data_IF_988742823360
#
_entry.id   IF_988742823360
#
_cell.length_a   1.000
_cell.length_b   1.000
_cell.length_c   1.000
_cell.angle_alpha   90.00
_cell.angle_beta   90.00
_cell.angle_gamma   90.00
#
_symmetry.space_group_name_H-M   'P 1'
#
loop_
_entity.id
_entity.type
_entity.pdbx_description
1 polymer ?
#
# COMPACT_ATOMS: atom_id res chain seq x y z
N UNK A 1 3.19 -9.78 -10.96
CA UNK A 1 3.58 -8.76 -10.89
C UNK A 1 4.27 -8.30 -11.39
N UNK A 2 3.90 -7.01 -12.36
CA UNK A 2 4.01 -6.23 -13.20
C UNK A 2 4.42 -5.24 -12.13
N UNK A 3 5.47 -4.34 -11.53
CA UNK A 3 6.29 -4.01 -10.34
C UNK A 3 5.81 -2.59 -11.97
N UNK A 4 4.85 -1.51 -11.42
CA UNK A 4 4.89 -0.43 -11.96
C UNK A 4 6.62 -0.18 -11.85
N UNK A 5 7.33 0.16 -12.48
CA UNK A 5 9.19 -0.18 -13.16
C UNK A 5 9.80 1.23 -11.96
N UNK A 6 9.69 1.74 -11.23
CA UNK A 6 9.77 2.90 -9.92
C UNK A 6 10.16 2.70 -8.71
N UNK A 7 10.33 1.82 -8.24
CA UNK A 7 10.60 1.78 -7.09
C UNK A 7 9.49 1.55 -5.53
N UNK A 8 8.27 1.53 -6.59
CA UNK A 8 7.26 1.76 -4.87
C UNK A 8 6.48 0.45 -4.34
N UNK A 9 6.41 0.66 -3.45
CA UNK A 9 5.96 -1.07 -2.45
C UNK A 9 4.41 -0.80 -2.05
N UNK A 10 3.59 -1.37 -2.69
CA UNK A 10 2.16 -1.39 -2.59
C UNK A 10 1.99 -2.30 -1.82
N UNK A 11 1.40 -1.71 -0.15
CA UNK A 11 0.52 -1.85 0.91
C UNK A 11 -1.01 -1.91 1.10
N UNK A 12 -1.47 -1.61 0.01
CA UNK A 12 -3.21 -1.77 -0.04
C UNK A 12 -3.60 -1.83 -1.31
N UNK A 13 -4.06 -3.23 -1.55
CA UNK A 13 -5.07 -3.18 -2.69
C UNK A 13 -6.14 -3.62 -2.75
N UNK A 14 -7.29 -2.81 -3.54
CA UNK A 14 -8.66 -3.29 -3.42
C UNK A 14 -9.03 -3.27 -5.43
N UNK A 15 -9.88 -4.47 -5.21
CA UNK A 15 -10.17 -4.72 -7.06
C UNK A 15 -10.91 -5.13 -7.30
N UNK A 16 -12.05 -6.13 -6.37
CA UNK A 16 -13.40 -6.82 -6.88
C UNK A 16 -14.16 -7.25 -5.28
N UNK A 17 -13.70 -6.84 -3.91
CA UNK A 17 -14.17 -7.10 -2.39
C UNK A 17 -13.98 -8.45 -2.33
N UNK A 18 -13.42 -9.51 -3.08
CA UNK A 18 -13.32 -10.40 -2.66
C UNK A 18 -12.55 -10.60 -1.04
N UNK A 19 -12.05 -9.93 -1.19
CA UNK A 19 -11.85 -9.40 0.83
C UNK A 19 -12.31 -8.89 1.68
N UNK A 20 -12.80 -9.14 2.70
CA UNK A 20 -13.30 -8.35 3.42
C UNK A 20 -12.37 -7.62 4.50
N UNK A 21 -12.76 -6.22 3.95
CA UNK A 21 -11.94 -5.32 4.98
C UNK A 21 -12.59 -4.78 6.23
N UNK A 22 -13.56 -5.57 6.67
CA UNK A 22 -14.39 -4.96 8.01
C UNK A 22 -14.04 -6.67 9.15
N UNK A 23 -13.13 -5.87 9.60
CA UNK A 23 -11.91 -6.97 10.50
C UNK A 23 -11.49 -6.30 11.95
N UNK A 24 -11.24 -7.08 12.91
CA UNK A 24 -10.52 -6.83 14.31
C UNK A 24 -9.22 -6.06 14.16
N UNK A 25 -8.83 -5.65 15.00
CA UNK A 25 -7.75 -5.04 15.20
C UNK A 25 -6.36 -6.16 14.99
N UNK A 26 -6.49 -7.33 15.23
CA UNK A 26 -5.29 -7.98 15.10
C UNK A 26 -4.86 -8.72 13.87
N UNK A 27 -5.97 -8.59 12.24
CA UNK A 27 -5.94 -8.56 11.12
C UNK A 27 -5.14 -7.40 11.10
N UNK A 28 -5.54 -6.28 11.46
CA UNK A 28 -4.91 -4.54 11.23
C UNK A 28 -3.63 -4.91 11.20
N UNK A 29 -3.27 -5.11 12.30
CA UNK A 29 -1.69 -5.32 13.10
C UNK A 29 -0.89 -6.02 12.37
N UNK A 30 -1.04 -7.36 12.06
CA UNK A 30 -0.53 -8.51 11.35
C UNK A 30 -0.50 -8.51 9.77
N UNK A 31 -2.17 -8.26 9.58
CA UNK A 31 -1.97 -7.86 8.02
C UNK A 31 -2.98 -9.59 7.71
N UNK A 32 -3.93 -9.35 6.23
CA UNK A 32 -5.13 -10.21 5.55
C UNK A 32 -4.59 -10.37 4.28
N UNK A 33 -5.67 -11.18 3.52
CA UNK A 33 -5.78 -11.10 2.06
C UNK A 33 -4.52 -11.53 1.63
N UNK A 34 -4.40 -11.92 0.13
CA UNK A 34 -3.45 -11.99 -0.45
C UNK A 34 -2.78 -11.06 -1.69
N UNK A 35 -1.35 -11.44 -1.45
CA UNK A 35 -0.34 -10.22 -2.40
C UNK A 35 -0.51 -10.12 -3.74
N UNK A 36 -1.16 -11.64 -4.40
CA UNK A 36 -1.94 -11.31 -6.08
C UNK A 36 -3.09 -10.66 -5.80
N UNK A 37 -4.10 -11.03 -5.09
CA UNK A 37 -5.38 -10.32 -5.20
C UNK A 37 -5.36 -8.80 -4.19
N UNK A 38 -6.76 -8.65 -3.34
CA UNK A 38 -6.92 -7.84 -2.38
C UNK A 38 -5.98 -8.05 -1.29
N UNK A 39 -5.53 -6.70 -0.25
CA UNK A 39 -4.88 -7.50 0.90
C UNK A 39 -4.51 -6.06 1.46
N UNK A 40 -4.12 -5.98 2.52
CA UNK A 40 -3.33 -5.23 3.86
C UNK A 40 -2.47 -5.90 4.33
N UNK A 41 -1.24 -5.47 4.74
CA UNK A 41 0.45 -6.15 4.78
C UNK A 41 -0.02 -6.32 6.71
N UNK A 42 -0.30 -5.44 6.76
CA UNK A 42 -0.07 -5.11 8.49
C UNK A 42 0.53 -3.75 9.19
N UNK A 43 -0.14 -3.78 10.38
CA UNK A 43 0.56 -2.00 10.52
C UNK A 43 2.52 -1.98 10.76
N UNK A 44 2.58 -3.32 11.38
CA UNK A 44 3.68 -3.90 11.83
C UNK A 44 4.70 -3.42 11.14
N UNK A 45 4.19 -4.01 9.45
CA UNK A 45 5.07 -3.98 8.21
C UNK A 45 5.57 -2.99 7.84
N UNK A 46 4.21 -2.35 7.61
CA UNK A 46 3.85 -0.50 7.50
C UNK A 46 4.99 0.08 8.11
N UNK A 47 4.54 -0.15 9.36
CA UNK A 47 5.55 1.10 10.27
C UNK A 47 6.71 0.67 10.22
N UNK A 48 7.40 -0.28 10.44
CA UNK A 48 9.11 -1.31 10.15
C UNK A 48 9.35 0.17 8.50
N UNK A 49 8.53 0.28 7.49
CA UNK A 49 9.03 0.35 6.21
C UNK A 49 8.94 1.74 6.13
N UNK A 50 8.15 2.67 7.17
CA UNK A 50 8.05 4.21 7.03
C UNK A 50 8.75 4.47 7.63
N UNK A 51 9.18 4.04 8.89
CA UNK A 51 10.30 4.68 10.61
C UNK A 51 11.75 5.07 9.36
N UNK A 52 11.84 3.90 8.14
CA UNK A 52 13.67 3.82 7.81
C UNK A 52 13.36 5.19 7.05
N UNK A 53 13.04 5.66 6.71
CA UNK A 53 13.27 6.95 5.48
C UNK A 53 12.13 8.09 5.59
N UNK A 54 12.20 9.18 4.89
CA UNK A 54 11.23 10.43 4.57
C UNK A 54 10.24 9.03 3.46
N UNK A 55 9.48 8.90 3.31
CA UNK A 55 8.60 8.28 2.71
C UNK A 55 7.18 9.57 2.02
N UNK A 56 6.74 8.77 0.81
CA UNK A 56 5.90 9.28 -0.15
C UNK A 56 4.99 8.65 -0.34
N UNK A 57 3.45 9.41 -0.18
CA UNK A 57 2.13 8.00 -0.27
C UNK A 57 1.18 8.37 -1.31
N UNK A 58 0.79 7.99 -2.14
CA UNK A 58 -0.05 7.98 -3.40
C UNK A 58 -1.08 6.92 -3.28
N UNK A 59 -2.27 7.41 -3.77
CA UNK A 59 -3.53 7.06 -3.60
C UNK A 59 -3.72 6.62 -5.15
N UNK A 60 -4.34 5.76 -5.55
CA UNK A 60 -4.84 5.54 -6.70
C UNK A 60 -6.27 4.96 -6.94
N UNK A 61 -7.06 6.08 -6.97
CA UNK A 61 -8.34 5.52 -7.31
C UNK A 61 -8.63 5.29 -8.71
N UNK A 62 -9.69 3.94 -8.95
CA UNK A 62 -10.31 3.59 -10.64
C UNK A 62 -11.79 3.95 -10.31
N UNK A 63 -12.20 5.07 -10.85
CA UNK A 63 -13.74 5.05 -10.73
C UNK A 63 -14.38 4.27 -12.00
N UNK A 64 -14.49 3.13 -11.87
CA UNK A 64 -15.16 2.48 -12.79
C UNK A 64 -16.92 2.49 -12.62
N UNK A 65 -17.80 2.92 -13.43
CA UNK A 65 -18.99 3.70 -13.38
C UNK A 65 -20.06 2.24 -12.79
N UNK A 66 -20.43 2.41 -12.10
CA UNK A 66 -21.58 1.54 -10.91
C UNK A 66 -21.69 -0.16 -10.90
N UNK A 67 -21.82 -0.18 -9.17
CA UNK A 67 -22.00 -1.06 -8.29
C UNK A 67 -20.75 -1.50 -7.84
N UNK A 68 -20.34 -1.00 -7.19
CA UNK A 68 -19.33 -1.80 -5.50
C UNK A 68 -18.36 -1.24 -5.39
N UNK A 69 -18.63 -0.42 -4.67
CA UNK A 69 -17.10 -0.02 -3.11
C UNK A 69 -16.05 -0.09 -3.96
N UNK A 70 -15.65 1.32 -3.67
CA UNK A 70 -14.26 1.13 -3.10
C UNK A 70 -12.43 0.71 -3.71
N UNK A 71 -12.23 0.93 -4.54
CA UNK A 71 -11.55 0.65 -5.24
C UNK A 71 -9.95 1.86 -4.69
N UNK A 72 -9.42 1.19 -3.90
CA UNK A 72 -8.40 2.66 -3.07
C UNK A 72 -7.24 1.84 -3.46
N UNK A 73 -6.27 1.80 -4.36
CA UNK A 73 -4.83 1.36 -4.20
C UNK A 73 -3.80 2.53 -3.34
N UNK A 74 -3.22 2.10 -2.58
CA UNK A 74 -2.51 3.34 -1.51
C UNK A 74 -0.61 2.39 -1.48
N UNK A 75 0.04 3.58 -2.37
CA UNK A 75 1.50 3.16 -2.58
C UNK A 75 2.14 4.05 -1.75
N UNK A 76 3.87 3.39 -1.41
CA UNK A 76 4.56 3.98 -1.20
C UNK A 76 5.96 4.49 -1.38
N UNK A 77 6.34 5.59 -1.94
CA UNK A 77 7.88 5.71 -1.95
C UNK A 77 9.23 5.68 -1.18
N UNK A 78 9.95 5.34 -1.14
CA UNK A 78 11.16 5.52 -0.15
C UNK A 78 11.59 7.32 -1.10
N UNK A 79 11.29 8.22 0.02
CA UNK A 79 12.58 9.19 -0.37
C UNK A 79 14.11 9.05 -0.53
N UNK A 80 14.32 9.26 -1.55
CA UNK A 80 15.79 9.28 -2.33
C UNK A 80 16.66 10.16 -1.49
N UNK A 81 17.03 10.22 -0.36
CA UNK A 81 17.79 11.43 0.23
C UNK A 81 18.98 11.25 -1.06
N UNK A 82 18.99 12.68 -1.94
CA UNK A 82 20.07 12.84 -2.24
C UNK A 82 21.17 13.38 -1.93
N UNK A 83 21.72 12.42 -1.17
CA UNK A 83 23.60 13.26 -0.54
C UNK A 83 23.67 14.30 -1.84
N UNK A 84 23.37 15.47 -1.74
CA UNK A 84 25.06 16.29 -1.80
C UNK A 84 25.03 17.45 -0.90
N UNK A 85 26.01 16.72 -0.15
CA UNK A 85 26.96 17.86 0.54
C UNK A 85 28.08 16.93 0.62
N UNK A 86 29.17 16.93 -0.25
CA UNK A 86 30.71 17.14 0.03
C UNK A 86 30.66 18.87 -0.98
N UNK A 87 31.40 19.45 0.25
CA UNK A 87 32.22 20.90 -0.89
C UNK A 87 32.03 21.10 -1.90
#
# INVERSE_FOLDING_TARGET
MTTSGEGWTVFQRRLDGSVSFYRGWQYYKHGFGDLNGEFWPGLDKINRITSASHNKLRIDMDETLLETRNMQNMILLPSLVKSSSID
#
